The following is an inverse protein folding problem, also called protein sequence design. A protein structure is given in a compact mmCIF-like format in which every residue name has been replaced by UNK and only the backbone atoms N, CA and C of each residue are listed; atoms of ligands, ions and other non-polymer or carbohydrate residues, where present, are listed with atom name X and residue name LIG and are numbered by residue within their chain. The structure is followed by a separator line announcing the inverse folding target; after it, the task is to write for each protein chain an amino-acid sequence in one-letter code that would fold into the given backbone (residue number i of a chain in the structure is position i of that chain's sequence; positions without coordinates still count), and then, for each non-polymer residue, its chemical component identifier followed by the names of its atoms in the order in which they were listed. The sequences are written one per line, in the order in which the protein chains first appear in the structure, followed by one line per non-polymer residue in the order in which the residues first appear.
data_IF_719497634390
#
_entry.id   IF_719497634390
#
_cell.length_a   1.000
_cell.length_b   1.000
_cell.length_c   1.000
_cell.angle_alpha   90.00
_cell.angle_beta   90.00
_cell.angle_gamma   90.00
#
_symmetry.space_group_name_H-M   'P 1'
#
loop_
_entity.id
_entity.type
_entity.pdbx_description
1 polymer ?
#
# COMPACT_ATOMS: atom_id res chain seq x y z
N UNK A 1 -1.10 -3.10 12.53
CA UNK A 1 -1.88 -4.06 11.51
C UNK A 1 -1.48 -5.38 11.39
N UNK A 2 -2.16 -6.64 11.33
CA UNK A 2 -1.34 -7.83 11.26
C UNK A 2 -1.63 -7.75 9.47
N UNK A 3 -0.50 -8.67 9.46
CA UNK A 3 -0.27 -9.33 8.39
C UNK A 3 -1.21 -9.93 7.36
N UNK A 4 -2.09 -10.99 8.05
CA UNK A 4 -3.04 -10.52 7.50
C UNK A 4 -4.38 -10.51 7.46
N UNK A 5 -4.47 -9.88 8.27
CA UNK A 5 -5.64 -8.60 8.04
C UNK A 5 -5.56 -7.92 6.83
N UNK A 6 -3.78 -7.11 6.27
CA UNK A 6 -3.77 -6.21 5.50
C UNK A 6 -3.95 -7.36 4.15
N UNK A 7 -3.60 -8.59 4.32
CA UNK A 7 -3.45 -9.45 3.28
C UNK A 7 -5.06 -9.59 2.90
N UNK A 8 -5.88 -9.54 3.90
CA UNK A 8 -7.77 -9.60 3.50
C UNK A 8 -7.70 -8.69 2.78
N UNK A 9 -7.62 -7.80 3.07
CA UNK A 9 -8.02 -6.02 1.93
C UNK A 9 -7.49 -6.18 0.75
N UNK A 10 -6.33 -7.00 -0.01
CA UNK A 10 -5.89 -7.19 -0.99
C UNK A 10 -6.50 -8.40 -1.50
N UNK A 11 -6.72 -9.39 -0.89
CA UNK A 11 -7.49 -10.68 -1.83
C UNK A 11 -9.06 -10.40 -2.42
N UNK A 12 -9.61 -9.35 -1.55
CA UNK A 12 -11.28 -9.52 -1.80
C UNK A 12 -11.39 -9.48 -3.04
N UNK A 13 -12.72 -10.06 -3.53
CA UNK A 13 -12.83 -10.20 -4.98
C UNK A 13 -13.56 -9.28 -5.49
N UNK A 14 -13.75 -7.98 -4.49
CA UNK A 14 -13.64 -6.38 -5.48
C UNK A 14 -13.14 -5.55 -4.92
N UNK A 15 -11.58 -5.68 -5.32
CA UNK A 15 -10.83 -5.09 -4.54
C UNK A 15 -11.08 -3.41 -4.34
N UNK A 16 -11.35 -2.33 -3.20
CA UNK A 16 -11.42 -1.77 -3.46
C UNK A 16 -10.23 -0.59 -2.85
N UNK A 17 -9.96 0.69 -3.51
CA UNK A 17 -8.46 1.23 -2.85
C UNK A 17 -9.13 1.71 -1.77
N UNK A 18 -7.45 1.99 -0.90
CA UNK A 18 -7.97 2.50 0.25
C UNK A 18 -6.26 3.32 0.85
N UNK A 19 -6.63 4.02 2.05
CA UNK A 19 -5.35 4.87 2.56
C UNK A 19 -5.10 4.41 3.41
N UNK A 20 -3.98 4.27 3.76
CA UNK A 20 -3.14 3.78 4.89
C UNK A 20 -2.31 5.55 5.14
N UNK A 21 -3.36 5.58 7.00
CA UNK A 21 -2.54 6.16 7.73
C UNK A 21 -1.77 6.20 8.61
N UNK A 22 -0.81 6.46 8.27
CA UNK A 22 0.79 5.67 9.06
C UNK A 22 1.14 6.71 10.80
N UNK A 23 1.59 6.27 11.21
CA UNK A 23 2.57 7.36 12.30
C UNK A 23 2.64 8.30 11.90
N UNK A 24 2.72 9.47 12.43
CA UNK A 24 3.38 10.55 11.76
C UNK A 24 2.53 11.33 11.18
N UNK A 25 1.10 10.89 10.64
CA UNK A 25 0.60 11.44 9.63
C UNK A 25 0.52 11.12 8.41
N UNK A 26 1.88 10.86 8.18
CA UNK A 26 1.82 9.98 6.69
C UNK A 26 0.52 9.33 6.17
N UNK A 27 0.56 9.04 4.66
CA UNK A 27 -0.42 8.23 3.99
C UNK A 27 0.11 7.45 2.93
N UNK A 28 -0.66 6.05 3.22
CA UNK A 28 0.29 5.50 1.85
C UNK A 28 -1.01 4.98 1.24
N UNK A 29 -1.32 5.15 -0.27
CA UNK A 29 -2.58 4.73 -1.06
C UNK A 29 -2.41 3.63 -1.66
N UNK A 30 -3.38 2.78 -1.86
CA UNK A 30 -3.19 1.45 -2.70
C UNK A 30 -4.29 1.52 -3.86
N UNK A 31 -4.21 1.51 -4.73
CA UNK A 31 -4.95 1.89 -5.90
C UNK A 31 -5.50 0.88 -6.68
N UNK A 32 -4.55 -0.17 -6.86
CA UNK A 32 -4.59 -1.44 -7.28
C UNK A 32 -4.18 -2.69 -6.39
N UNK A 33 -4.55 -3.65 -6.08
CA UNK A 33 -4.30 -4.93 -5.46
C UNK A 33 -2.93 -5.49 -5.83
N UNK A 34 -2.46 -5.56 -6.89
CA UNK A 34 -1.12 -5.62 -7.36
C UNK A 34 0.22 -4.91 -7.01
N UNK A 35 0.10 -3.60 -6.56
CA UNK A 35 0.76 -2.45 -6.08
C UNK A 35 1.71 -2.59 -4.89
N UNK A 36 0.67 -3.63 -3.95
CA UNK A 36 1.04 -4.12 -2.71
C UNK A 36 1.44 -5.36 -2.32
N UNK A 37 2.32 -5.31 -2.15
CA UNK A 37 2.58 -7.34 -1.24
C UNK A 37 3.27 -7.18 -0.31
N UNK A 38 2.37 -7.80 0.54
CA UNK A 38 2.65 -7.95 1.97
C UNK A 38 4.01 -8.89 2.05
N UNK A 39 4.49 -8.70 3.29
CA UNK A 39 5.73 -9.81 3.42
C UNK A 39 6.73 -9.64 4.86
N UNK A 40 5.48 -10.85 5.78
CA UNK A 40 5.93 -10.63 7.64
C UNK A 40 5.56 -9.32 7.92
N UNK A 41 6.44 -8.60 8.27
CA UNK A 41 6.12 -7.28 8.73
C UNK A 41 5.75 -6.04 8.56
N UNK A 42 5.78 -6.36 7.03
CA UNK A 42 6.13 -5.04 6.25
C UNK A 42 5.19 -5.23 4.70
N UNK A 43 4.80 -4.23 4.45
CA UNK A 43 4.40 -4.15 2.92
C UNK A 43 4.67 -3.45 2.24
N UNK A 44 5.23 -3.75 0.88
CA UNK A 44 5.85 -3.08 -0.59
C UNK A 44 5.13 -2.55 -1.17
N UNK A 45 5.12 -1.45 -1.13
CA UNK A 45 4.06 -0.44 -2.02
C UNK A 45 4.74 -0.25 -3.08
N UNK A 46 3.97 -0.27 -4.02
CA UNK A 46 4.80 0.26 -5.48
C UNK A 46 3.57 1.27 -6.13
N UNK A 47 4.22 2.28 -6.40
CA UNK A 47 3.38 3.30 -6.88
C UNK A 47 3.56 3.47 -8.64
N UNK A 48 3.48 3.54 -9.43
CA UNK A 48 3.86 3.96 -10.75
C UNK A 48 3.94 5.35 -11.08
N UNK A 49 5.35 5.44 -11.68
CA UNK A 49 5.66 7.26 -11.87
C UNK A 49 4.73 7.68 -12.90
N UNK A 50 4.13 9.01 -12.73
CA UNK A 50 3.30 9.74 -13.87
C UNK A 50 4.70 10.48 -14.23
N UNK A 51 4.63 10.53 -15.62
CA UNK A 51 5.89 11.83 -16.19
C UNK A 51 6.06 10.87 -17.59
N UNK A 52 7.24 11.90 -18.04
CA UNK A 52 7.71 11.17 -19.47
C UNK A 52 8.26 9.56 -19.49
N UNK A 53 7.97 8.80 -20.76
CA UNK A 53 8.56 7.66 -20.66
C UNK A 53 10.29 7.17 -20.21
N UNK A 54 11.14 8.23 -20.20
CA UNK A 54 12.19 8.17 -19.57
C UNK A 54 12.66 8.42 -18.16
N UNK A 55 11.35 8.82 -17.60
CA UNK A 55 11.32 8.36 -15.89
C UNK A 55 11.64 6.94 -15.72
N UNK A 56 12.40 6.47 -14.62
CA UNK A 56 12.47 5.40 -14.96
C UNK A 56 11.99 5.15 -13.53
N UNK A 57 11.56 3.36 -13.92
CA UNK A 57 11.30 2.61 -12.31
C UNK A 57 9.51 3.50 -12.07
N UNK A 58 9.47 2.78 -10.45
CA UNK A 58 8.46 3.38 -10.04
C UNK A 58 9.16 3.53 -8.83
N UNK A 59 8.41 4.52 -8.33
CA UNK A 59 8.45 4.52 -6.64
C UNK A 59 7.54 3.50 -5.94
N UNK A 60 8.70 2.85 -5.07
CA UNK A 60 8.96 1.80 -3.97
C UNK A 60 9.07 2.38 -2.52
N UNK A 61 7.96 1.85 -1.72
CA UNK A 61 8.65 2.19 -0.21
C UNK A 61 8.50 0.87 0.33
N UNK A 62 8.53 0.88 1.71
CA UNK A 62 8.04 -0.22 2.83
C UNK A 62 7.60 0.75 3.64
N UNK A 63 6.69 -0.26 3.62
CA UNK A 63 5.89 0.79 4.94
C UNK A 63 5.40 -0.50 6.04
N UNK A 64 6.02 -0.23 7.19
CA UNK A 64 6.22 -1.26 8.69
C UNK A 64 4.78 -1.28 9.34
N UNK A 65 3.86 -2.50 9.37
CA UNK A 65 2.94 -2.96 9.52
C UNK A 65 2.37 -2.15 10.97
N UNK A 66 3.24 -2.21 11.49
CA UNK A 66 2.94 -1.55 13.20
C UNK A 66 2.70 -0.17 13.18
N UNK A 67 3.29 0.39 11.80
CA UNK A 67 3.11 2.15 11.94
C UNK A 67 1.57 2.62 11.23
N UNK A 68 0.94 1.01 10.32
CA UNK A 68 -0.72 1.83 10.43
C UNK A 68 -1.49 1.85 11.16
N UNK A 69 -1.84 2.93 11.28
CA UNK A 69 -2.85 3.60 11.97
C UNK A 69 -4.11 3.38 12.04
N UNK A 70 -4.72 3.32 10.75
CA UNK A 70 -6.25 2.95 10.79
C UNK A 70 -6.34 3.03 8.74
N UNK A 71 -7.66 2.89 8.48
CA UNK A 71 -7.21 2.97 6.83
C UNK A 71 -8.99 2.82 6.48
N UNK A 72 -8.70 3.95 5.28
CA UNK A 72 -9.63 4.80 4.74
C UNK A 72 -9.96 4.20 3.40
N UNK A 73 -11.41 3.58 3.07
CA UNK A 73 -11.34 3.36 2.19
C UNK A 73 -12.02 4.46 0.91
N UNK A 74 -11.42 4.93 -0.52
CA UNK A 74 -11.16 5.48 -1.11
C UNK A 74 -12.89 5.51 -2.10
#
# INVERSE_FOLDING_TARGET
MRPDELQSLLRVGQFRPFRMHLTGGKTADVRHSELAVVEKSVVWIHQPKQGPPKTVGQDRYIVVLLHIVWIEFL
#
